data_IF_239867067933
#
_entry.id   IF_239867067933
#
_cell.length_a   1.000
_cell.length_b   1.000
_cell.length_c   1.000
_cell.angle_alpha   90.00
_cell.angle_beta   90.00
_cell.angle_gamma   90.00
#
_symmetry.space_group_name_H-M   'P 1'
#
loop_
_entity.id
_entity.type
_entity.pdbx_description
1 polymer ?
#
# COMPACT_ATOMS: atom_id res chain seq x y z
N UNK A 1 -61.21 16.39 21.46
CA UNK A 1 -60.35 16.35 19.99
C UNK A 1 -59.02 15.68 20.33
N UNK A 2 -58.62 13.60 19.63
CA UNK A 2 -57.20 13.52 20.13
C UNK A 2 -56.41 13.83 19.05
N UNK A 3 -55.47 14.24 18.74
CA UNK A 3 -54.52 14.23 18.40
C UNK A 3 -53.84 12.98 17.07
N UNK A 4 -53.64 12.99 15.82
CA UNK A 4 -53.30 11.95 15.18
C UNK A 4 -52.16 10.92 15.48
N UNK A 5 -51.67 10.09 15.86
CA UNK A 5 -50.45 9.18 15.31
C UNK A 5 -50.10 9.13 14.40
N UNK A 6 -49.09 9.77 14.20
CA UNK A 6 -47.84 9.72 12.47
C UNK A 6 -47.18 8.20 12.92
N UNK A 7 -47.60 7.49 12.14
CA UNK A 7 -46.72 6.24 11.82
C UNK A 7 -46.08 6.41 10.37
N UNK A 8 -45.06 6.93 10.77
CA UNK A 8 -43.69 7.21 9.63
C UNK A 8 -43.38 5.48 9.65
N UNK A 9 -43.25 4.97 8.28
CA UNK A 9 -42.68 3.95 7.65
C UNK A 9 -41.48 4.45 8.11
N UNK A 10 -40.51 3.84 8.61
CA UNK A 10 -38.75 3.93 8.64
C UNK A 10 -38.15 3.11 7.67
N UNK A 11 -37.20 3.73 6.59
CA UNK A 11 -36.85 2.98 5.92
C UNK A 11 -35.66 1.24 6.45
N UNK A 12 -36.19 0.21 6.14
CA UNK A 12 -36.01 -1.21 6.26
C UNK A 12 -34.66 -1.30 5.87
N UNK A 13 -33.34 -1.02 6.09
CA UNK A 13 -32.13 -1.31 6.02
C UNK A 13 -32.22 -2.79 6.87
N UNK A 14 -32.08 -3.62 5.92
CA UNK A 14 -31.61 -5.44 6.10
C UNK A 14 -29.84 -4.97 6.33
N UNK A 15 -29.44 -4.83 7.35
CA UNK A 15 -28.13 -5.62 7.77
C UNK A 15 -27.89 -6.93 7.27
N UNK A 16 -27.07 -7.47 6.46
CA UNK A 16 -26.73 -8.19 6.14
C UNK A 16 -25.63 -8.98 7.07
N UNK A 17 -25.79 -9.31 7.87
CA UNK A 17 -24.76 -10.34 8.61
C UNK A 17 -24.48 -11.16 8.02
N UNK A 18 -22.94 -11.41 7.43
CA UNK A 18 -22.11 -12.45 6.91
C UNK A 18 -20.94 -12.34 5.72
N UNK A 19 -20.07 -11.63 6.23
CA UNK A 19 -18.64 -12.38 5.46
C UNK A 19 -17.79 -13.78 5.46
N UNK A 20 -18.47 -14.50 4.45
CA UNK A 20 -18.07 -15.74 5.20
C UNK A 20 -16.06 -15.65 5.00
N UNK A 21 -15.84 -17.23 5.89
CA UNK A 21 -14.75 -17.10 5.54
C UNK A 21 -13.52 -16.89 4.82
N UNK A 22 -13.47 -16.25 3.54
CA UNK A 22 -12.40 -16.34 2.83
C UNK A 22 -12.69 -15.15 2.38
N UNK A 23 -13.82 -13.88 2.26
CA UNK A 23 -13.68 -12.95 1.15
C UNK A 23 -13.94 -11.53 1.26
N UNK A 24 -13.21 -10.77 1.57
CA UNK A 24 -13.05 -9.37 1.62
C UNK A 24 -12.84 -8.97 0.09
N UNK A 25 -14.12 -8.96 -0.79
CA UNK A 25 -14.19 -8.24 -2.00
C UNK A 25 -15.39 -7.30 -2.40
N UNK A 26 -14.48 -5.79 -2.05
CA UNK A 26 -15.92 -5.15 -2.44
C UNK A 26 -16.31 -5.41 -3.76
N UNK A 27 -17.52 -5.25 -4.38
CA UNK A 27 -17.93 -5.95 -5.79
C UNK A 27 -17.47 -4.74 -6.59
N UNK A 28 -16.29 -3.57 -6.48
CA UNK A 28 -15.95 -3.13 -7.45
C UNK A 28 -14.25 -2.35 -6.94
N UNK A 29 -13.52 -3.46 -7.76
CA UNK A 29 -11.98 -3.40 -7.65
C UNK A 29 -11.94 -3.45 -5.79
N UNK A 30 -10.23 -3.26 -5.16
CA UNK A 30 -10.10 -3.19 -3.84
C UNK A 30 -10.18 -2.14 -3.95
N UNK A 31 -10.83 -1.69 -2.81
CA UNK A 31 -11.59 -0.39 -2.12
C UNK A 31 -10.28 0.11 -1.15
N UNK A 32 -10.15 1.15 -0.90
CA UNK A 32 -8.72 2.08 -0.03
C UNK A 32 -8.69 1.05 1.12
N UNK A 33 -9.46 0.53 1.74
CA UNK A 33 -9.76 -0.14 2.89
C UNK A 33 -8.99 -1.87 2.68
N UNK A 34 -8.85 -2.08 1.68
CA UNK A 34 -8.11 -3.46 1.62
C UNK A 34 -7.06 -3.72 2.01
N UNK A 35 -6.57 -2.78 1.62
CA UNK A 35 -4.84 -2.72 2.16
C UNK A 35 -4.50 -2.66 3.26
N UNK A 36 -5.51 -1.85 4.08
CA UNK A 36 -5.42 -1.08 5.09
C UNK A 36 -5.26 -2.28 6.56
N UNK A 37 -6.46 -3.65 5.93
CA UNK A 37 -6.84 -4.40 6.60
C UNK A 37 -6.09 -5.64 6.53
N UNK A 38 -5.15 -5.30 5.90
CA UNK A 38 -3.97 -7.03 5.56
C UNK A 38 -3.70 -7.64 6.74
N UNK A 39 -3.27 -6.76 8.03
CA UNK A 39 -2.55 -7.22 8.99
C UNK A 39 -3.44 -7.44 10.23
N UNK A 40 -5.01 -7.04 10.05
CA UNK A 40 -6.02 -7.58 10.83
C UNK A 40 -6.21 -9.15 11.30
N UNK A 41 -6.52 -9.83 12.92
CA UNK A 41 -6.50 -10.82 12.74
C UNK A 41 -7.94 -11.56 12.47
N UNK A 42 -8.21 -12.61 12.03
CA UNK A 42 -9.58 -13.10 11.81
C UNK A 42 -10.37 -12.96 12.82
N UNK A 43 -10.67 -13.23 13.93
CA UNK A 43 -11.10 -12.49 15.43
C UNK A 43 -11.36 -11.29 15.29
N UNK A 44 -10.66 -10.28 15.19
CA UNK A 44 -11.12 -8.82 15.17
C UNK A 44 -11.94 -8.47 13.59
N UNK A 45 -11.96 -9.27 12.76
CA UNK A 45 -12.64 -9.17 11.41
C UNK A 45 -13.81 -10.05 11.79
N UNK A 46 -13.88 -10.97 12.34
CA UNK A 46 -15.59 -11.55 12.58
C UNK A 46 -16.25 -10.49 13.80
N UNK A 47 -15.54 -9.40 14.05
CA UNK A 47 -16.56 -8.70 15.59
C UNK A 47 -16.61 -7.24 14.96
N UNK A 48 -16.23 -7.14 13.25
CA UNK A 48 -16.71 -5.76 13.20
C UNK A 48 -17.22 -5.80 11.67
N UNK A 49 -17.90 -4.66 11.68
CA UNK A 49 -18.73 -4.34 10.56
C UNK A 49 -18.09 -3.41 9.33
N UNK A 50 -18.42 -3.10 8.11
CA UNK A 50 -17.97 -2.58 7.47
C UNK A 50 -19.38 -1.71 6.40
N UNK A 51 -20.19 -0.58 7.28
CA UNK A 51 -21.29 -0.48 6.80
C UNK A 51 -20.94 0.23 5.49
N UNK A 52 -20.10 0.89 5.14
CA UNK A 52 -19.87 1.95 3.92
C UNK A 52 -19.13 0.93 2.63
N UNK A 53 -18.99 -0.37 3.37
CA UNK A 53 -17.82 -1.17 2.67
C UNK A 53 -18.01 -1.80 0.92
N UNK A 54 -19.52 -0.99 0.84
CA UNK A 54 -20.41 -1.31 -0.77
C UNK A 54 -20.63 -0.17 -1.84
N UNK A 55 -20.33 0.87 -0.28
CA UNK A 55 -20.52 1.97 -1.20
C UNK A 55 -19.53 3.07 -1.46
N UNK A 56 -19.90 3.30 -2.90
CA UNK A 56 -18.69 4.75 -3.68
C UNK A 56 -18.70 5.71 -2.42
N UNK A 57 -17.41 6.54 -2.50
CA UNK A 57 -17.38 7.41 -1.73
C UNK A 57 -18.16 9.02 -2.02
N UNK A 58 -18.68 8.80 -3.61
CA UNK A 58 -20.20 9.80 -4.02
C UNK A 58 -20.87 9.41 -3.17
N UNK A 59 -21.40 7.99 -3.29
CA UNK A 59 -22.48 7.98 -2.68
C UNK A 59 -22.27 8.03 -1.16
N UNK A 60 -21.34 7.65 -0.40
CA UNK A 60 -21.29 8.52 0.95
C UNK A 60 -21.73 9.70 1.34
N UNK A 61 -21.40 10.66 0.36
CA UNK A 61 -20.82 12.06 0.19
C UNK A 61 -22.71 12.27 0.11
N UNK A 62 -23.65 11.87 -0.95
CA UNK A 62 -24.55 12.12 -0.81
C UNK A 62 -25.81 11.46 -0.03
N UNK A 63 -25.32 10.09 1.06
CA UNK A 63 -25.68 10.56 2.00
C UNK A 63 -25.46 11.20 3.36
N UNK A 64 -24.62 11.49 3.19
CA UNK A 64 -24.26 12.42 4.13
C UNK A 64 -24.59 13.74 3.93
N UNK A 65 -25.05 14.74 2.91
CA UNK A 65 -25.56 15.63 2.86
C UNK A 65 -26.79 15.65 2.64
N UNK A 66 -27.76 14.38 2.69
CA UNK A 66 -29.08 14.10 3.02
C UNK A 66 -29.44 14.35 4.25
N UNK A 67 -29.18 13.63 5.12
CA UNK A 67 -28.64 13.38 6.23
C UNK A 67 -27.80 14.95 7.10
N UNK A 68 -28.32 15.99 6.53
CA UNK A 68 -27.30 17.40 7.32
C UNK A 68 -25.96 17.14 7.74
N UNK A 69 -25.41 16.47 7.20
CA UNK A 69 -24.02 16.31 7.83
C UNK A 69 -23.12 17.00 6.68
N UNK A 70 -23.32 18.37 6.87
CA UNK A 70 -22.30 19.08 6.02
C UNK A 70 -20.80 19.04 6.50
N UNK A 71 -21.07 19.50 7.34
CA UNK A 71 -19.42 19.74 8.26
C UNK A 71 -18.57 18.44 7.97
N UNK A 72 -18.82 16.89 7.61
CA UNK A 72 -18.16 16.01 6.89
C UNK A 72 -17.65 16.26 5.68
N UNK A 73 -18.84 17.03 4.62
CA UNK A 73 -18.07 17.29 3.41
C UNK A 73 -17.08 18.47 2.95
N UNK A 74 -17.45 19.24 4.02
CA UNK A 74 -16.20 20.22 4.09
C UNK A 74 -14.81 19.71 4.46
N UNK A 75 -14.62 18.43 5.41
CA UNK A 75 -13.58 18.35 6.10
C UNK A 75 -12.53 17.42 4.89
N UNK A 76 -11.21 17.92 4.73
CA UNK A 76 -10.66 17.59 3.83
C UNK A 76 -10.03 16.26 4.33
N UNK A 77 -9.83 15.30 3.33
CA UNK A 77 -9.44 13.96 3.84
C UNK A 77 -8.04 13.65 4.70
N UNK A 78 -8.03 12.71 5.60
CA UNK A 78 -6.81 12.38 6.06
C UNK A 78 -5.67 11.88 5.13
N UNK A 79 -4.69 12.79 4.52
CA UNK A 79 -3.70 11.77 3.84
C UNK A 79 -2.34 11.83 4.59
N UNK A 80 -1.37 11.17 4.24
CA UNK A 80 -0.41 10.69 4.96
C UNK A 80 -0.22 9.50 6.24
N UNK A 81 1.05 9.67 7.10
CA UNK A 81 0.82 8.82 8.11
C UNK A 81 -0.41 9.35 9.65
N UNK A 82 -0.99 8.15 9.56
CA UNK A 82 -2.24 8.77 10.80
C UNK A 82 -1.07 8.95 11.64
N UNK A 83 -1.85 9.88 12.73
CA UNK A 83 -1.64 10.69 13.65
C UNK A 83 -0.18 11.27 13.30
N UNK A 84 0.17 11.88 12.43
CA UNK A 84 1.14 12.32 12.29
C UNK A 84 0.91 14.10 11.51
N UNK A 85 -0.19 13.88 11.18
CA UNK A 85 -0.75 15.04 10.11
C UNK A 85 -0.03 15.81 9.17
N UNK A 86 -0.44 16.72 8.89
CA UNK A 86 0.67 17.09 7.80
C UNK A 86 2.17 18.10 7.94
N UNK A 87 2.83 17.14 7.92
CA UNK A 87 3.94 17.08 8.56
C UNK A 87 5.06 17.62 7.46
N UNK A 88 6.92 18.10 7.31
CA UNK A 88 7.61 17.04 6.33
C UNK A 88 8.07 16.12 7.13
N UNK A 89 8.14 15.13 6.33
CA UNK A 89 8.34 13.59 6.63
C UNK A 89 10.22 13.66 7.08
N UNK A 90 10.29 13.81 5.87
CA UNK A 90 12.40 14.70 6.28
C UNK A 90 12.25 15.12 8.04
N UNK A 91 11.71 16.33 8.07
CA UNK A 91 12.05 16.57 9.13
C UNK A 91 11.63 16.27 10.37
N UNK A 92 10.55 15.42 10.43
CA UNK A 92 10.11 14.76 11.15
C UNK A 92 10.76 13.33 11.94
N UNK A 93 11.13 12.82 10.36
CA UNK A 93 12.42 11.63 10.83
C UNK A 93 13.39 12.16 11.25
N UNK A 94 14.04 13.20 11.19
CA UNK A 94 15.29 13.74 12.09
C UNK A 94 15.39 14.26 13.30
N UNK A 95 13.93 14.22 13.95
CA UNK A 95 14.13 14.40 15.52
C UNK A 95 14.36 13.07 15.60
N UNK A 96 13.91 11.90 14.98
CA UNK A 96 14.26 10.40 16.20
C UNK A 96 15.34 10.02 15.57
N UNK A 97 15.61 9.93 14.72
CA UNK A 97 17.12 9.53 13.83
C UNK A 97 17.79 10.53 13.77
N UNK A 98 19.30 10.41 14.26
CA UNK A 98 20.56 11.15 13.83
C UNK A 98 21.03 10.74 12.45
N UNK A 99 21.38 12.15 11.94
CA UNK A 99 21.61 12.39 10.53
C UNK A 99 23.08 11.99 9.92
N UNK A 100 22.77 11.15 9.38
CA UNK A 100 24.15 10.10 8.59
C UNK A 100 24.61 10.80 7.23
N UNK A 101 24.89 11.35 6.71
CA UNK A 101 25.18 12.18 5.64
C UNK A 101 26.04 10.88 4.96
N UNK A 102 25.44 10.95 3.32
CA UNK A 102 25.84 10.16 2.46
C UNK A 102 25.96 10.44 0.98
N UNK A 103 26.47 9.82 0.03
CA UNK A 103 26.77 10.26 -1.46
C UNK A 103 25.40 9.89 -2.24
N UNK A 104 25.04 10.48 -3.32
CA UNK A 104 24.56 10.05 -4.50
C UNK A 104 25.23 9.33 -5.10
N UNK A 105 25.60 7.73 -6.13
CA UNK A 105 26.18 7.27 -6.34
C UNK A 105 25.55 6.85 -7.84
N UNK A 106 26.09 7.02 -8.50
CA UNK A 106 25.35 6.52 -10.33
C UNK A 106 25.49 5.43 -10.61
N UNK A 107 24.46 4.67 -10.60
CA UNK A 107 25.05 3.02 -11.38
C UNK A 107 25.44 2.46 -12.57
N UNK A 108 25.71 3.85 -13.22
CA UNK A 108 25.88 3.96 -14.90
C UNK A 108 27.52 3.58 -14.62
N UNK A 109 27.65 4.47 -13.79
CA UNK A 109 29.54 4.34 -13.98
C UNK A 109 30.13 5.08 -12.70
N UNK A 110 29.16 4.62 -11.48
CA UNK A 110 30.23 4.87 -10.28
C UNK A 110 30.46 6.31 -9.59
N UNK A 111 29.60 7.40 -10.57
CA UNK A 111 30.20 8.35 -10.50
C UNK A 111 29.58 9.55 -8.85
N UNK A 112 29.79 10.31 -8.32
CA UNK A 112 28.95 10.85 -6.98
C UNK A 112 28.79 12.45 -7.69
N UNK A 113 27.57 12.07 -7.95
CA UNK A 113 26.24 12.87 -8.25
C UNK A 113 26.19 14.57 -7.36
N UNK A 114 26.26 13.75 -6.07
CA UNK A 114 25.44 14.75 -4.59
C UNK A 114 25.74 13.61 -3.48
N UNK A 115 25.24 14.68 -2.44
CA UNK A 115 25.20 14.51 -1.14
C UNK A 115 23.89 14.45 0.22
N UNK A 116 23.36 13.37 0.80
CA UNK A 116 22.11 14.03 1.32
C UNK A 116 22.69 13.95 2.46
N UNK A 117 21.67 13.68 3.52
CA UNK A 117 21.42 13.85 4.83
C UNK A 117 21.56 12.19 5.66
N UNK A 118 20.93 11.40 5.11
CA UNK A 118 20.79 10.02 5.40
C UNK A 118 20.06 9.16 4.34
N UNK A 119 20.45 7.39 4.29
CA UNK A 119 20.23 6.92 3.26
C UNK A 119 18.63 6.58 3.93
N UNK A 120 18.47 6.37 4.70
CA UNK A 120 17.29 6.22 5.60
C UNK A 120 15.90 7.23 5.42
N UNK A 121 16.19 8.38 4.69
CA UNK A 121 14.98 9.68 3.83
C UNK A 121 14.47 9.07 3.06
N UNK A 122 14.91 8.24 2.39
CA UNK A 122 14.88 7.54 0.73
C UNK A 122 14.30 6.34 0.58
N UNK A 123 13.76 6.16 -0.21
CA UNK A 123 12.39 4.83 -1.07
C UNK A 123 12.89 4.27 -2.01
N UNK A 124 13.13 3.40 -1.80
CA UNK A 124 13.61 2.82 -3.62
C UNK A 124 12.52 3.21 -5.02
N UNK A 125 12.36 3.37 -5.83
CA UNK A 125 11.94 4.64 -7.04
C UNK A 125 11.69 6.04 -6.56
N UNK A 126 12.02 6.13 -5.58
CA UNK A 126 11.53 7.72 -5.34
C UNK A 126 12.82 8.53 -6.87
N UNK A 127 12.40 9.90 -7.32
CA UNK A 127 13.22 11.11 -7.49
C UNK A 127 14.01 11.35 -6.73
N UNK A 128 15.31 11.37 -6.68
CA UNK A 128 16.00 11.67 -5.97
C UNK A 128 16.63 13.57 -5.45
N UNK A 129 15.81 14.11 -6.51
CA UNK A 129 15.87 15.60 -6.80
C UNK A 129 17.38 16.02 -6.56
N UNK A 130 17.77 15.65 -6.75
CA UNK A 130 19.45 16.10 -7.08
C UNK A 130 19.87 17.41 -7.75
N UNK A 131 20.76 18.57 -7.35
CA UNK A 131 21.24 19.58 -7.74
C UNK A 131 21.82 19.57 -8.70
N UNK A 132 21.92 20.62 -10.01
CA UNK A 132 22.42 20.50 -11.10
C UNK A 132 22.88 19.46 -11.81
N UNK A 133 21.71 18.43 -12.46
CA UNK A 133 21.43 17.53 -12.81
C UNK A 133 20.03 17.81 -14.19
N UNK A 134 20.53 17.80 -15.52
CA UNK A 134 19.42 18.08 -16.08
C UNK A 134 18.35 16.97 -16.38
N UNK A 135 18.56 15.49 -16.21
CA UNK A 135 17.54 14.71 -16.47
C UNK A 135 17.29 14.26 -14.85
N UNK A 136 15.75 13.85 -14.42
CA UNK A 136 15.82 13.10 -13.30
C UNK A 136 16.27 11.86 -13.15
N UNK A 137 16.81 12.13 -11.48
CA UNK A 137 17.18 10.53 -11.47
C UNK A 137 16.61 9.83 -10.25
N UNK A 138 16.92 8.54 -10.00
CA UNK A 138 15.57 7.82 -9.04
C UNK A 138 16.73 6.90 -8.61
N UNK A 139 16.28 6.95 -7.44
CA UNK A 139 17.07 5.73 -5.98
C UNK A 139 16.85 4.51 -6.62
N UNK A 140 17.58 3.37 -6.60
CA UNK A 140 17.46 2.47 -7.46
C UNK A 140 18.05 1.28 -5.96
N UNK A 141 18.86 1.86 -5.11
CA UNK A 141 19.79 0.92 -4.03
C UNK A 141 19.97 1.60 -2.89
N UNK A 142 19.97 1.21 -1.89
CA UNK A 142 20.60 1.76 -0.57
C UNK A 142 22.00 1.20 -0.20
N UNK A 143 22.71 1.49 0.00
CA UNK A 143 23.60 1.18 0.68
C UNK A 143 23.96 0.90 2.50
N UNK A 144 23.45 0.30 3.50
CA UNK A 144 23.52 0.55 4.40
C UNK A 144 25.04 0.42 5.39
N UNK A 145 26.02 0.03 4.71
CA UNK A 145 27.01 -0.47 5.29
C UNK A 145 28.11 1.25 4.75
N UNK A 146 28.19 1.11 3.75
CA UNK A 146 28.63 2.93 3.31
C UNK A 146 27.84 3.50 3.38
N UNK A 147 26.59 4.10 3.54
CA UNK A 147 25.86 4.69 3.65
C UNK A 147 25.16 6.00 2.73
N UNK A 148 25.50 5.35 1.45
CA UNK A 148 25.35 5.71 0.32
C UNK A 148 24.00 5.33 -0.36
N UNK A 149 23.28 6.33 -1.62
CA UNK A 149 22.40 5.76 -2.21
C UNK A 149 22.57 5.84 -3.36
N UNK A 150 22.50 4.40 -4.19
CA UNK A 150 22.34 4.44 -5.61
C UNK A 150 21.04 5.13 -6.24
N UNK A 151 21.68 5.87 -7.66
CA UNK A 151 20.53 6.38 -7.92
C UNK A 151 20.65 6.16 -9.34
N UNK A 152 19.99 6.03 -10.40
CA UNK A 152 19.98 5.62 -12.06
C UNK A 152 19.08 6.80 -12.89
N UNK A 153 19.52 7.38 -13.73
CA UNK A 153 18.74 8.13 -14.43
C UNK A 153 17.47 8.19 -15.58
N UNK A 154 16.49 8.34 -15.70
CA UNK A 154 15.35 7.80 -16.39
C UNK A 154 14.51 6.94 -15.06
N UNK A 155 12.83 7.52 -15.71
CA UNK A 155 11.77 6.68 -14.84
C UNK A 155 12.11 4.95 -15.37
N UNK A 156 12.27 4.84 -16.65
CA UNK A 156 12.27 3.62 -17.13
C UNK A 156 13.54 2.54 -17.15
N UNK A 157 14.55 3.17 -15.62
CA UNK A 157 16.04 2.52 -16.45
C UNK A 157 16.05 1.12 -15.44
N UNK A 158 16.57 -0.14 -16.01
CA UNK A 158 16.76 -0.93 -15.77
C UNK A 158 16.79 -1.81 -14.45
N UNK A 159 17.79 -0.68 -13.83
CA UNK A 159 18.15 -0.76 -12.03
C UNK A 159 17.17 -0.42 -11.39
N UNK A 160 15.37 0.11 -11.80
CA UNK A 160 14.67 0.46 -11.24
C UNK A 160 13.51 -0.76 -10.72
N UNK A 161 14.47 -2.24 -11.59
CA UNK A 161 13.70 -2.97 -11.64
C UNK A 161 13.84 -4.48 -11.00
N UNK A 162 13.34 -5.32 -10.69
CA UNK A 162 13.37 -6.48 -9.97
C UNK A 162 12.62 -7.88 -10.23
N UNK A 163 13.06 -8.80 -9.96
CA UNK A 163 12.46 -10.00 -10.48
C UNK A 163 12.44 -11.04 -9.23
N UNK A 164 12.46 -10.72 -8.85
CA UNK A 164 12.76 -11.46 -6.78
C UNK A 164 11.92 -10.36 -5.98
N UNK A 165 11.12 -11.42 -5.20
CA UNK A 165 10.53 -10.31 -3.58
C UNK A 165 10.88 -11.64 -2.84
N UNK A 166 11.77 -11.40 -1.51
CA UNK A 166 11.59 -12.51 -0.51
C UNK A 166 10.77 -11.54 0.77
N UNK A 167 10.21 -12.27 0.85
CA UNK A 167 9.51 -11.66 2.55
C UNK A 167 9.82 -12.80 3.60
N UNK A 168 9.43 -12.30 4.89
CA UNK A 168 9.56 -12.50 6.42
C UNK A 168 8.55 -14.19 6.78
N UNK A 169 7.71 -13.31 7.04
CA UNK A 169 6.51 -14.08 7.80
C UNK A 169 5.18 -13.60 6.95
N UNK A 170 4.91 -14.47 5.95
CA UNK A 170 3.15 -14.03 5.65
C UNK A 170 2.12 -14.01 6.79
N UNK A 171 1.23 -13.19 6.66
CA UNK A 171 0.21 -13.11 7.32
C UNK A 171 -0.96 -13.44 6.34
N UNK A 172 -1.77 -14.59 7.14
CA UNK A 172 -2.74 -15.07 5.99
C UNK A 172 -4.23 -15.01 6.96
N UNK A 173 -5.09 -14.05 6.09
CA UNK A 173 -6.23 -13.44 6.62
C UNK A 173 -7.25 -14.51 6.78
N UNK A 174 -6.65 -15.96 6.50
CA UNK A 174 -7.70 -17.35 6.90
C UNK A 174 -7.07 -17.94 8.09
N UNK A 175 -6.10 -17.15 8.47
CA UNK A 175 -4.94 -18.16 9.53
C UNK A 175 -4.33 -18.78 9.06
N UNK A 176 -4.36 -19.46 8.06
CA UNK A 176 -3.48 -21.11 7.16
C UNK A 176 -3.62 -20.55 5.83
N UNK A 177 -2.41 -20.91 5.33
CA UNK A 177 -1.74 -20.87 3.54
C UNK A 177 -2.81 -21.86 2.89
N UNK A 178 -3.36 -21.14 2.22
CA UNK A 178 -3.73 -21.71 0.88
C UNK A 178 -3.17 -23.39 0.57
N UNK A 179 -4.59 -24.46 0.43
CA UNK A 179 -4.12 -25.76 0.32
C UNK A 179 -3.30 -25.86 -0.99
N UNK A 180 -3.15 -25.33 -1.73
CA UNK A 180 -2.35 -25.76 -3.12
C UNK A 180 -0.87 -24.54 -2.64
N UNK A 181 -0.41 -23.80 -1.65
CA UNK A 181 0.49 -23.21 -1.37
C UNK A 181 1.26 -24.42 -0.78
N UNK A 182 0.65 -25.20 0.05
CA UNK A 182 0.94 -26.29 1.45
C UNK A 182 1.09 -27.53 0.13
N UNK A 183 0.57 -27.68 -0.16
CA UNK A 183 0.86 -29.43 -1.09
C UNK A 183 1.84 -29.19 -2.37
N UNK A 184 1.75 -28.24 -3.13
CA UNK A 184 2.63 -27.85 -4.24
C UNK A 184 3.89 -27.28 -4.04
N UNK A 185 3.82 -26.49 -2.90
CA UNK A 185 4.68 -25.20 -2.33
C UNK A 185 5.08 -24.14 -3.56
N UNK A 186 3.75 -23.92 -4.31
CA UNK A 186 3.84 -22.89 -5.29
C UNK A 186 2.68 -22.48 -5.11
N UNK A 187 2.03 -21.49 -6.00
CA UNK A 187 0.98 -20.82 -6.09
C UNK A 187 0.92 -19.62 -7.16
N UNK A 188 0.12 -19.28 -8.09
CA UNK A 188 -0.21 -18.25 -8.53
C UNK A 188 -1.44 -17.37 -7.79
N UNK A 189 -0.85 -16.13 -7.66
CA UNK A 189 -1.28 -15.39 -7.19
C UNK A 189 -1.62 -13.84 -7.71
N UNK A 190 -2.52 -12.66 -7.72
CA UNK A 190 -2.55 -11.11 -7.68
C UNK A 190 -1.07 -10.42 -6.51
N UNK A 191 -0.39 -10.05 -7.09
CA UNK A 191 0.56 -8.98 -5.88
C UNK A 191 -0.02 -7.62 -6.37
N UNK A 192 0.42 -6.79 -5.02
CA UNK A 192 0.66 -5.45 -5.51
C UNK A 192 1.45 -4.97 -4.20
N UNK A 193 2.27 -4.04 -5.06
CA UNK A 193 3.48 -3.82 -4.23
C UNK A 193 3.07 -2.38 -3.13
N UNK A 194 2.55 -1.63 -3.63
CA UNK A 194 1.99 -0.44 -2.90
C UNK A 194 0.93 -0.08 -3.13
N UNK A 195 0.32 0.65 -1.90
CA UNK A 195 -1.49 1.35 -2.35
C UNK A 195 -1.34 1.93 -3.93
N UNK A 196 -3.12 1.96 -4.19
CA UNK A 196 -3.19 1.98 -5.61
C UNK A 196 -2.21 1.89 -6.80
N UNK A 197 -0.91 1.01 -6.98
CA UNK A 197 -0.96 0.18 -7.95
C UNK A 197 -1.95 -0.55 -8.42
N UNK A 198 -1.74 -1.26 -9.58
CA UNK A 198 -2.52 -2.30 -10.41
C UNK A 198 -2.10 -3.64 -10.01
N UNK A 199 -2.75 -5.06 -9.64
CA UNK A 199 -2.52 -5.88 -9.21
C UNK A 199 -1.23 -6.63 -10.57
N UNK A 200 -0.30 -7.79 -10.19
CA UNK A 200 0.44 -8.52 -11.08
C UNK A 200 0.17 -9.70 -10.96
N UNK A 201 0.44 -10.10 -11.98
CA UNK A 201 0.31 -11.89 -11.66
C UNK A 201 1.43 -12.29 -11.40
N UNK A 202 1.87 -13.10 -10.14
CA UNK A 202 2.66 -14.02 -9.75
C UNK A 202 2.88 -14.82 -9.00
N UNK A 203 4.03 -15.48 -8.95
CA UNK A 203 4.03 -16.97 -8.42
C UNK A 203 4.67 -17.20 -7.16
N UNK A 204 3.54 -17.36 -6.31
CA UNK A 204 4.05 -17.17 -4.65
C UNK A 204 4.72 -18.41 -4.39
N UNK A 205 6.25 -18.65 -3.83
CA UNK A 205 7.00 -19.98 -3.52
C UNK A 205 6.72 -20.40 -2.21
N UNK A 206 6.72 -21.46 -1.44
CA UNK A 206 6.40 -22.10 -0.30
C UNK A 206 7.79 -22.31 0.14
N UNK A 207 8.63 -22.01 0.53
CA UNK A 207 9.90 -22.95 1.24
C UNK A 207 9.50 -23.43 2.48
N UNK A 208 9.28 -25.36 2.52
CA UNK A 208 9.62 -26.14 3.43
C UNK A 208 10.02 -25.99 4.56
N UNK A 209 9.59 -24.84 5.42
CA UNK A 209 10.09 -24.51 6.79
C UNK A 209 9.40 -23.24 6.97
N UNK A 210 8.72 -22.98 8.31
CA UNK A 210 7.98 -22.07 8.91
C UNK A 210 8.39 -20.49 8.82
N UNK A 211 9.49 -19.90 8.24
CA UNK A 211 9.95 -18.18 8.47
C UNK A 211 10.90 -17.70 6.98
N UNK A 212 10.28 -18.04 5.78
CA UNK A 212 10.83 -17.16 4.92
C UNK A 212 10.13 -17.99 3.62
N UNK A 213 9.92 -17.00 2.40
CA UNK A 213 9.08 -17.05 1.31
C UNK A 213 10.28 -16.40 0.58
N UNK A 214 9.79 -16.82 -0.72
CA UNK A 214 10.31 -16.38 -2.34
C UNK A 214 9.31 -16.60 -3.11
N UNK A 215 9.47 -15.17 -4.14
CA UNK A 215 8.26 -14.65 -5.40
C UNK A 215 9.06 -14.98 -6.31
N UNK A 216 9.04 -15.33 -7.51
CA UNK A 216 9.09 -14.46 -8.71
C UNK A 216 8.89 -13.50 -9.32
N UNK A 217 9.17 -12.66 -9.84
CA UNK A 217 8.91 -11.62 -10.59
C UNK A 217 8.13 -9.97 -9.52
N UNK A 218 9.07 -9.43 -8.65
CA UNK A 218 8.11 -8.54 -8.28
C UNK A 218 9.50 -7.11 -8.46
N UNK A 219 8.67 -6.31 -9.07
CA UNK A 219 9.97 -5.14 -9.50
C UNK A 219 8.99 -3.99 -8.81
N UNK A 220 10.07 -3.03 -8.27
CA UNK A 220 9.33 -1.64 -8.04
C UNK A 220 8.94 -0.88 -9.37
N UNK A 221 7.30 -1.18 -9.61
CA UNK A 221 7.19 -1.29 -10.61
C UNK A 221 5.24 -0.81 -11.28
N UNK A 222 5.27 0.26 -11.54
CA UNK A 222 4.47 -0.06 -13.00
C UNK A 222 4.92 -0.47 -14.08
N UNK A 223 4.01 -2.21 -14.60
CA UNK A 223 4.23 -2.20 -15.64
C UNK A 223 3.16 -1.28 -16.61
N UNK A 224 3.81 -1.34 -17.73
CA UNK A 224 2.97 -1.06 -18.82
C UNK A 224 3.41 -2.04 -19.70
N UNK A 225 1.68 -2.91 -20.24
CA UNK A 225 2.06 -3.97 -20.99
C UNK A 225 2.20 -3.46 -22.47
N UNK A 226 3.06 -3.87 -22.82
CA UNK A 226 3.12 -3.63 -24.02
C UNK A 226 2.56 -5.14 -25.27
N UNK A 227 1.07 -4.26 -25.65
CA UNK A 227 0.84 -4.61 -26.87
C UNK A 227 1.52 -4.61 -27.97
N UNK A 228 1.71 -5.34 -28.76
CA UNK A 228 2.36 -5.07 -30.47
C UNK A 228 3.45 -4.02 -30.80
#
# INVERSE_FOLDING_TARGET
MPLPLATTPGPHWRMRKSLSKSTLRSLTGCSEIDLKSETVSQDALRRTIFPLGELTKDFVKKIAAENSLHHVLQKRESMGICFIGKRNLEHFLLQYLQPRPGKFVSVEDNTVLGTHKGWFLYTLGQRAKISGLREPWYVVEKDGTKGDVLVAPRVDHPALYRDLLRTNRVHWIAEEPPAALVRDKMMECHFRFRHQMALVCSVLQGRGVPRQWENPAVRAVCLHTSEG
#
